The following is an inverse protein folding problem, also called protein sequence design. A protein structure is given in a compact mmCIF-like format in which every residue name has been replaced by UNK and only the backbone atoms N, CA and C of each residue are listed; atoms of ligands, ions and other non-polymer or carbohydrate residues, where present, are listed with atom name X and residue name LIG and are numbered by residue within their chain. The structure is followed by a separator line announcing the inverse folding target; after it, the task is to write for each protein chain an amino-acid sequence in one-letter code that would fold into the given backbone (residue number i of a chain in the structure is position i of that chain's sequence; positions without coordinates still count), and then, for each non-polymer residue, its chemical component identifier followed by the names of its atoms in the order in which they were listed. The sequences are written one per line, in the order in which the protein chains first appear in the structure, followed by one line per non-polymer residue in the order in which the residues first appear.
data_IF_563189722673
#
_entry.id   IF_563189722673
#
_cell.length_a   1.000
_cell.length_b   1.000
_cell.length_c   1.000
_cell.angle_alpha   90.00
_cell.angle_beta   90.00
_cell.angle_gamma   90.00
#
_symmetry.space_group_name_H-M   'P 1'
#
loop_
_entity.id
_entity.type
_entity.pdbx_description
1 polymer ?
#
# COMPACT_ATOMS: atom_id res chain seq x y z
N UNK A 1 -10.65 12.74 11.47
CA UNK A 1 -11.50 12.90 11.24
C UNK A 1 -12.14 13.75 11.00
N UNK A 2 -12.99 13.86 9.91
CA UNK A 2 -13.48 15.66 9.24
C UNK A 2 -14.62 16.11 10.21
N UNK A 3 -14.89 16.87 10.29
CA UNK A 3 -15.86 17.67 11.22
C UNK A 3 -16.84 18.21 9.98
N UNK A 4 -18.19 17.72 10.10
CA UNK A 4 -19.21 18.26 9.05
C UNK A 4 -19.63 19.94 9.38
N UNK A 5 -19.08 20.56 8.91
CA UNK A 5 -19.97 22.31 9.08
C UNK A 5 -21.54 22.29 8.41
N UNK A 6 -22.36 21.82 9.45
CA UNK A 6 -23.74 21.65 9.13
C UNK A 6 -24.68 22.71 9.19
N UNK A 7 -23.39 24.13 10.01
CA UNK A 7 -24.30 25.61 10.13
C UNK A 7 -23.27 26.47 9.91
N UNK A 8 -23.31 27.49 9.93
CA UNK A 8 -22.47 29.00 9.76
C UNK A 8 -21.57 29.56 10.95
N UNK A 9 -21.50 28.40 11.94
CA UNK A 9 -20.46 28.61 13.20
C UNK A 9 -19.73 29.08 12.62
N UNK A 10 -18.88 30.27 13.23
CA UNK A 10 -17.43 30.98 12.65
C UNK A 10 -16.39 30.04 13.00
N UNK A 11 -16.77 29.19 14.24
CA UNK A 11 -16.00 28.36 15.12
C UNK A 11 -15.19 27.38 14.14
N UNK A 12 -15.96 27.16 12.99
CA UNK A 12 -15.73 25.77 12.11
C UNK A 12 -14.93 26.36 11.17
N UNK A 13 -14.50 27.97 10.76
CA UNK A 13 -13.54 28.98 10.11
C UNK A 13 -11.98 28.30 11.60
N UNK A 14 -12.21 28.66 12.47
CA UNK A 14 -11.26 29.11 13.28
C UNK A 14 -10.84 27.59 13.77
N UNK A 15 -11.26 26.73 13.22
CA UNK A 15 -10.76 25.21 13.67
C UNK A 15 -9.94 25.17 12.00
N UNK A 16 -10.83 24.88 11.47
CA UNK A 16 -9.59 25.17 10.13
C UNK A 16 -8.39 25.88 9.68
N UNK A 17 -8.33 26.49 10.00
CA UNK A 17 -7.16 27.64 10.50
C UNK A 17 -6.02 27.11 11.60
N UNK A 18 -6.60 26.59 11.98
CA UNK A 18 -5.52 25.10 13.04
C UNK A 18 -5.62 23.80 12.76
N UNK A 19 -5.69 23.87 11.40
CA UNK A 19 -5.28 22.47 10.52
C UNK A 19 -6.58 21.29 11.04
N UNK A 20 -7.58 21.75 11.68
CA UNK A 20 -8.60 20.60 11.75
C UNK A 20 -9.38 20.38 10.26
N UNK A 21 -9.40 19.36 9.61
CA UNK A 21 -9.99 19.01 8.50
C UNK A 21 -11.74 19.15 8.71
N UNK A 22 -12.12 20.27 8.10
CA UNK A 22 -13.29 20.57 8.13
C UNK A 22 -14.53 20.07 6.98
N UNK A 23 -15.47 19.44 6.68
CA UNK A 23 -16.11 19.59 5.66
C UNK A 23 -17.46 20.27 5.24
N UNK A 24 -17.29 20.82 4.11
CA UNK A 24 -19.17 21.55 3.48
C UNK A 24 -19.81 20.16 3.96
N UNK A 25 -21.67 20.53 4.15
CA UNK A 25 -22.38 19.71 3.93
C UNK A 25 -22.58 18.52 2.71
N UNK A 26 -22.70 19.61 1.40
CA UNK A 26 -22.51 19.45 0.49
C UNK A 26 -21.37 18.46 -0.47
N UNK A 27 -20.88 18.23 0.34
CA UNK A 27 -18.83 17.41 0.35
C UNK A 27 -19.18 16.15 1.12
N UNK A 28 -19.80 16.29 1.98
CA UNK A 28 -19.89 14.97 2.90
C UNK A 28 -21.24 14.42 2.28
N UNK A 29 -22.42 14.93 1.90
CA UNK A 29 -23.27 14.15 1.11
C UNK A 29 -22.52 13.51 0.08
N UNK A 30 -21.53 13.57 -0.70
CA UNK A 30 -21.45 13.32 -1.91
C UNK A 30 -19.69 12.35 -2.07
N UNK A 31 -19.89 12.14 -0.64
CA UNK A 31 -18.31 11.01 -0.56
C UNK A 31 -18.78 9.79 -1.08
N UNK A 32 -18.47 8.89 -1.46
CA UNK A 32 -18.41 7.79 -2.15
C UNK A 32 -16.92 7.28 -1.45
N UNK A 33 -17.14 6.62 -0.38
CA UNK A 33 -15.96 6.14 0.46
C UNK A 33 -15.51 4.76 -0.96
N UNK A 34 -14.80 4.53 -1.48
CA UNK A 34 -14.46 3.29 -2.82
C UNK A 34 -13.30 2.55 -1.55
N UNK A 35 -13.76 1.43 -2.27
CA UNK A 35 -12.45 0.03 -1.80
C UNK A 35 -11.18 1.18 -2.52
N UNK A 36 -10.29 1.07 -1.81
CA UNK A 36 -8.41 1.17 -1.70
C UNK A 36 -7.87 0.05 -1.86
N UNK A 37 -7.42 -0.33 -3.09
CA UNK A 37 -6.01 -1.45 -3.70
C UNK A 37 -5.02 -1.30 -3.12
N UNK A 38 -4.08 -1.85 -1.89
CA UNK A 38 -2.70 -1.79 -1.74
C UNK A 38 -2.30 -2.67 -2.13
N UNK A 39 -1.15 -2.44 -2.92
CA UNK A 39 -0.17 -3.93 -3.44
C UNK A 39 0.68 -3.83 -1.88
N UNK A 40 1.55 -4.68 -1.93
CA UNK A 40 2.48 -4.80 -1.00
C UNK A 40 3.98 -6.05 -1.38
N UNK A 41 4.73 -5.21 -2.11
CA UNK A 41 5.78 -6.00 -2.68
C UNK A 41 6.83 -6.43 -1.64
N UNK A 42 6.58 -7.47 -1.02
CA UNK A 42 7.72 -8.37 -0.10
C UNK A 42 8.27 -8.82 -0.48
N UNK A 43 9.82 -8.07 -0.04
CA UNK A 43 11.57 -8.45 -0.69
C UNK A 43 11.88 -9.04 0.70
N UNK A 44 11.39 -8.93 1.85
CA UNK A 44 12.36 -9.77 2.93
C UNK A 44 12.44 -11.14 2.38
N UNK A 45 13.88 -11.70 3.94
CA UNK A 45 14.16 -12.86 3.78
C UNK A 45 13.11 -13.82 4.01
N UNK A 46 12.84 -15.41 4.04
CA UNK A 46 12.36 -16.53 4.32
C UNK A 46 11.57 -15.73 6.26
N UNK A 47 12.88 -16.16 6.90
CA UNK A 47 12.50 -15.69 8.36
C UNK A 47 11.81 -14.70 8.99
N UNK A 48 11.60 -13.29 7.93
CA UNK A 48 10.73 -12.62 8.04
C UNK A 48 10.04 -11.97 7.27
N UNK A 49 9.73 -13.07 6.23
CA UNK A 49 8.10 -13.06 5.34
C UNK A 49 7.02 -12.63 6.02
N UNK A 50 6.47 -13.20 6.83
CA UNK A 50 5.01 -13.93 7.66
C UNK A 50 5.05 -12.24 9.09
N UNK A 51 6.24 -12.01 9.05
CA UNK A 51 6.23 -11.04 10.34
C UNK A 51 6.32 -9.71 9.60
N UNK A 52 6.77 -9.34 8.47
CA UNK A 52 6.70 -8.51 7.57
C UNK A 52 4.90 -7.91 6.90
N UNK A 53 4.31 -9.55 6.61
CA UNK A 53 2.64 -9.18 6.50
C UNK A 53 2.25 -8.84 7.16
N UNK A 54 2.25 -9.10 8.68
CA UNK A 54 1.84 -8.85 10.28
C UNK A 54 1.84 -7.70 10.29
N UNK A 55 2.92 -7.11 10.21
CA UNK A 55 3.60 -5.58 10.33
C UNK A 55 2.59 -4.52 9.93
N UNK A 56 2.80 -4.71 8.51
CA UNK A 56 1.81 -4.15 7.71
C UNK A 56 0.92 -3.94 7.33
N UNK A 57 0.03 -5.68 7.49
CA UNK A 57 -1.57 -5.22 7.44
C UNK A 57 -2.00 -4.94 8.77
N UNK A 58 -1.38 -4.78 10.03
CA UNK A 58 -1.67 -4.11 11.49
C UNK A 58 -1.55 -2.33 10.94
N UNK A 59 -0.70 -2.01 10.53
CA UNK A 59 -0.16 -0.30 9.78
C UNK A 59 -1.61 0.14 9.15
N UNK A 60 -1.71 -1.04 8.12
CA UNK A 60 -2.87 -0.87 7.18
C UNK A 60 -4.19 -0.71 7.73
N UNK A 61 -4.57 -1.72 9.00
CA UNK A 61 -5.45 -1.64 9.04
C UNK A 61 -5.95 -0.64 10.37
N UNK A 62 -5.40 0.09 10.78
CA UNK A 62 -5.51 0.76 12.09
C UNK A 62 -4.45 2.88 10.97
N UNK A 63 -4.60 2.81 10.09
CA UNK A 63 -4.72 3.63 9.28
C UNK A 63 -5.73 4.67 9.25
N UNK A 64 -6.94 4.11 8.99
CA UNK A 64 -8.18 4.58 8.89
C UNK A 64 -9.34 3.23 8.98
N UNK A 65 -10.25 3.94 10.06
CA UNK A 65 -11.03 2.08 10.51
C UNK A 65 -12.70 2.24 9.49
N UNK A 66 -12.87 3.79 8.66
CA UNK A 66 -13.91 3.87 8.05
C UNK A 66 -13.24 3.14 6.49
N UNK A 67 -11.92 3.08 5.73
CA UNK A 67 -11.62 2.80 4.78
C UNK A 67 -11.74 1.62 4.65
N UNK A 68 -12.63 0.51 3.46
CA UNK A 68 -12.26 -0.34 2.71
C UNK A 68 -10.65 -0.70 2.44
N UNK A 69 -9.94 -1.53 2.68
CA UNK A 69 -8.63 -1.52 1.83
C UNK A 69 -7.94 -3.35 1.82
N UNK A 70 -8.22 -3.28 0.82
CA UNK A 70 -7.99 -4.65 -0.02
C UNK A 70 -6.03 -4.55 -0.09
N UNK A 71 -5.51 -5.64 0.23
CA UNK A 71 -4.00 -5.69 0.36
C UNK A 71 -3.74 -6.79 -0.70
N UNK A 72 -3.13 -6.39 -1.49
CA UNK A 72 -2.67 -7.45 -2.59
C UNK A 72 -0.65 -8.05 -2.55
N UNK A 73 -0.38 -8.59 -1.39
CA UNK A 73 0.25 -8.93 -1.16
C UNK A 73 1.15 -9.91 -2.41
N UNK A 74 2.60 -9.69 -3.25
CA UNK A 74 3.07 -9.73 -4.46
C UNK A 74 4.43 -10.10 -3.79
N UNK A 75 5.48 -10.56 -4.73
CA UNK A 75 6.75 -10.73 -4.74
C UNK A 75 7.48 -11.23 -5.65
N UNK A 76 9.22 -10.55 -6.05
CA UNK A 76 9.83 -11.09 -7.30
C UNK A 76 9.83 -12.65 -7.33
N UNK A 77 10.04 -13.09 -8.53
CA UNK A 77 10.22 -14.53 -9.05
C UNK A 77 11.84 -14.44 -8.77
N UNK A 78 12.73 -13.67 -9.27
CA UNK A 78 14.49 -14.14 -9.16
C UNK A 78 14.62 -14.06 -7.49
N UNK A 79 14.10 -13.77 -6.16
CA UNK A 79 14.16 -14.15 -5.21
C UNK A 79 14.38 -15.78 -4.68
N UNK A 80 15.86 -16.08 -4.46
CA UNK A 80 15.69 -17.20 -4.31
C UNK A 80 14.93 -17.88 -2.55
N UNK A 81 13.79 -18.58 -2.80
CA UNK A 81 13.00 -18.33 -1.59
C UNK A 81 13.24 -20.54 -0.84
N UNK A 82 13.09 -20.56 0.26
CA UNK A 82 13.51 -21.53 0.98
C UNK A 82 12.26 -22.58 0.69
N UNK A 83 11.76 -24.05 0.96
CA UNK A 83 10.47 -24.89 0.51
C UNK A 83 9.22 -24.13 0.84
N UNK A 84 9.66 -23.87 2.49
CA UNK A 84 8.25 -23.45 3.19
C UNK A 84 7.71 -22.06 2.60
N UNK A 85 8.24 -21.18 2.10
CA UNK A 85 8.72 -19.94 1.70
C UNK A 85 8.03 -19.94 0.35
N UNK A 86 8.37 -20.63 -0.11
CA UNK A 86 8.01 -21.00 -1.87
C UNK A 86 6.71 -21.52 -1.70
N UNK A 87 6.10 -22.07 -1.01
CA UNK A 87 5.15 -23.17 -0.86
C UNK A 87 3.67 -21.65 -0.36
N UNK A 88 3.86 -20.89 0.36
CA UNK A 88 3.28 -19.52 1.40
C UNK A 88 2.84 -18.56 0.17
N UNK A 89 4.36 -18.36 -0.83
CA UNK A 89 4.15 -17.21 -1.56
C UNK A 89 3.04 -17.91 -2.57
N UNK A 90 3.20 -19.25 -2.93
CA UNK A 90 2.39 -19.98 -3.96
C UNK A 90 0.68 -19.71 -3.67
N UNK A 91 0.55 -20.07 -2.44
CA UNK A 91 -0.55 -20.19 -2.01
C UNK A 91 -1.14 -18.88 -1.40
N UNK A 92 -0.89 -18.00 -1.29
CA UNK A 92 -1.26 -16.81 -0.77
C UNK A 92 -0.94 -15.74 -1.64
N UNK A 93 -0.25 -15.02 -1.96
CA UNK A 93 0.84 -13.89 -3.57
C UNK A 93 0.29 -14.10 -4.96
N UNK A 94 -0.46 -12.98 -5.25
CA UNK A 94 -0.65 -12.45 -6.59
C UNK A 94 0.97 -12.55 -6.83
N UNK A 95 0.76 -12.54 -8.65
CA UNK A 95 1.91 -12.47 -9.44
C UNK A 95 1.62 -11.04 -9.98
N UNK A 96 2.95 -10.45 -10.87
CA UNK A 96 3.36 -9.00 -10.96
C UNK A 96 1.88 -8.71 -11.91
N UNK A 97 1.53 -9.56 -12.82
CA UNK A 97 0.76 -9.41 -14.17
C UNK A 97 -0.68 -9.38 -13.28
N UNK A 98 -0.72 -9.80 -12.22
CA UNK A 98 -2.05 -9.98 -11.68
C UNK A 98 -2.58 -8.14 -11.10
N UNK A 99 -1.60 -7.99 -10.45
CA UNK A 99 -1.17 -6.79 -9.93
C UNK A 99 -1.71 -5.19 -10.71
N UNK A 100 -0.63 -6.20 -12.38
CA UNK A 100 -1.02 -4.75 -13.13
C UNK A 100 -2.72 -5.05 -13.65
N UNK A 101 -2.82 -5.81 -13.69
CA UNK A 101 -4.93 -6.07 -14.28
C UNK A 101 -6.19 -5.56 -13.19
N UNK A 102 -5.06 -5.53 -11.86
CA UNK A 102 -6.20 -4.97 -11.03
C UNK A 102 -6.04 -3.43 -10.84
N UNK A 103 -5.10 -3.09 -11.11
CA UNK A 103 -4.35 -1.46 -11.09
C UNK A 103 -4.41 -1.50 -9.47
N UNK A 104 -3.79 -0.32 -8.69
CA UNK A 104 -3.34 -0.01 -7.40
C UNK A 104 -3.85 1.17 -7.49
N UNK A 105 -3.73 1.96 -5.69
CA UNK A 105 -3.89 3.21 -5.25
C UNK A 105 -2.85 3.08 -5.19
N UNK A 106 -2.66 2.79 -3.63
CA UNK A 106 -0.77 2.27 -3.24
C UNK A 106 -0.27 1.03 -3.48
N UNK A 107 1.20 1.33 -3.46
CA UNK A 107 2.01 0.56 -3.53
C UNK A 107 3.00 0.69 -2.42
N UNK A 108 3.43 -0.60 -1.92
CA UNK A 108 4.55 -0.27 -0.45
C UNK A 108 5.62 -1.47 -0.75
N UNK A 109 6.70 -1.01 -1.36
CA UNK A 109 7.74 -1.15 -1.70
C UNK A 109 8.76 -1.79 -0.04
N UNK A 110 8.78 -3.20 0.31
CA UNK A 110 9.10 -3.45 1.50
C UNK A 110 10.83 -3.35 1.38
N UNK A 111 11.38 -3.20 3.15
CA UNK A 111 13.13 -3.63 2.78
C UNK A 111 13.68 -5.12 2.37
N UNK A 112 14.76 -5.00 1.85
CA UNK A 112 15.47 -6.00 1.40
C UNK A 112 16.97 -5.86 1.86
N UNK A 113 17.71 -7.75 2.30
CA UNK A 113 19.02 -7.44 2.36
C UNK A 113 20.11 -7.14 1.14
N UNK A 114 20.17 -6.15 0.05
CA UNK A 114 21.13 -5.55 -1.50
C UNK A 114 22.22 -6.40 -0.59
N UNK A 115 23.00 -6.67 -2.10
CA UNK A 115 24.28 -6.87 -2.45
C UNK A 115 24.77 -5.33 -2.21
N UNK A 116 26.08 -5.22 -2.07
CA UNK A 116 26.99 -3.79 -2.29
C UNK A 116 26.64 -2.92 -3.15
N UNK A 117 26.76 -3.99 -4.38
CA UNK A 117 25.93 -3.10 -5.73
C UNK A 117 24.65 -3.60 -6.01
N UNK A 118 23.75 -2.76 -5.76
CA UNK A 118 22.48 -2.90 -6.28
C UNK A 118 22.12 -3.06 -7.54
N UNK A 119 22.51 -3.22 -8.58
CA UNK A 119 22.72 -3.55 -10.46
C UNK A 119 23.21 -5.33 -10.20
N UNK A 120 23.92 -5.43 -9.35
CA UNK A 120 23.94 -6.80 -9.50
C UNK A 120 22.74 -7.92 -8.59
N UNK A 121 21.89 -7.05 -7.97
CA UNK A 121 20.70 -8.17 -7.23
C UNK A 121 19.91 -8.52 -8.36
N UNK A 122 19.90 -10.16 -7.98
CA UNK A 122 19.06 -10.87 -8.93
C UNK A 122 17.59 -10.60 -8.97
N UNK A 123 17.15 -9.47 -7.95
CA UNK A 123 15.86 -8.84 -8.35
C UNK A 123 15.87 -7.49 -8.44
N UNK A 124 16.66 -6.70 -9.52
CA UNK A 124 17.38 -5.36 -9.87
C UNK A 124 16.47 -5.24 -10.76
N UNK A 125 16.25 -6.06 -12.29
CA UNK A 125 15.30 -5.77 -12.98
C UNK A 125 14.01 -6.00 -13.23
N UNK A 126 13.86 -6.86 -12.20
CA UNK A 126 12.17 -6.90 -12.11
C UNK A 126 11.74 -6.03 -11.29
N UNK A 127 12.43 -5.15 -10.03
CA UNK A 127 12.19 -4.25 -9.07
C UNK A 127 12.25 -3.13 -9.79
N UNK A 128 12.87 -2.80 -11.16
CA UNK A 128 12.98 -1.34 -11.58
C UNK A 128 11.96 -1.62 -12.92
N UNK A 129 11.10 -2.79 -13.46
CA UNK A 129 10.22 -3.05 -13.79
C UNK A 129 8.59 -2.50 -12.90
N UNK A 130 9.06 -2.85 -11.93
CA UNK A 130 7.35 -2.64 -10.99
C UNK A 130 7.91 -1.14 -10.51
N UNK A 131 9.00 -0.46 -10.64
CA UNK A 131 9.18 1.17 -10.62
C UNK A 131 8.44 1.94 -11.49
N UNK A 132 9.05 1.36 -12.22
CA UNK A 132 8.76 2.25 -13.24
C UNK A 132 7.06 2.37 -13.82
N UNK A 133 6.73 0.70 -13.58
CA UNK A 133 5.08 0.70 -13.73
C UNK A 133 4.29 1.56 -12.56
N UNK A 134 4.67 1.70 -11.75
CA UNK A 134 4.03 2.30 -10.50
C UNK A 134 3.94 3.69 -10.53
N UNK A 135 5.17 4.76 -11.46
CA UNK A 135 5.22 6.03 -11.29
C UNK A 135 3.89 6.40 -12.44
N UNK A 136 3.81 5.42 -13.43
CA UNK A 136 2.45 5.41 -14.36
C UNK A 136 0.85 5.21 -14.12
N UNK A 137 1.16 4.34 -12.76
CA UNK A 137 -0.42 3.27 -12.60
C UNK A 137 -0.58 3.10 -11.27
N UNK A 138 0.16 3.73 -10.63
CA UNK A 138 -0.30 4.06 -8.80
C UNK A 138 0.12 5.41 -8.12
N UNK A 139 -1.02 5.68 -7.16
CA UNK A 139 -1.31 7.31 -6.87
C UNK A 139 0.01 7.44 -5.78
N UNK A 140 0.24 6.53 -5.01
CA UNK A 140 1.24 6.79 -4.30
C UNK A 140 2.22 5.36 -3.86
N UNK A 141 3.53 5.53 -3.65
CA UNK A 141 4.52 4.26 -3.50
C UNK A 141 5.16 5.01 -2.57
N UNK A 142 5.02 3.77 -1.54
CA UNK A 142 6.15 4.00 -0.16
C UNK A 142 7.21 2.89 0.17
#
# INVERSE_FOLDING_TARGET
MPLIAHSNLPSFERLKQQGETILSKDRAEHQTIRELHIGLLNMMPDAALEATERQFFRLIGHSNEIAQFYVHPFSLSNIKRGKKAAKHLKEHYKTFDEIKAQGLDALIISGAKPPQDLKRAPFYQQLKEVVDWSYENVTSTL
#
